data_IF_890702385272
#
_entry.id   IF_890702385272
#
_cell.length_a   1.000
_cell.length_b   1.000
_cell.length_c   1.000
_cell.angle_alpha   90.00
_cell.angle_beta   90.00
_cell.angle_gamma   90.00
#
_symmetry.space_group_name_H-M   'P 1'
#
loop_
_entity.id
_entity.type
_entity.pdbx_description
1 polymer ?
#
# COMPACT_ATOMS: atom_id res chain seq x y z
N UNK A 1 -6.82 -29.46 -9.97
CA UNK A 1 -5.79 -28.92 -10.95
C UNK A 1 -6.04 -29.39 -12.31
N UNK A 2 -6.33 -28.15 -12.95
CA UNK A 2 -6.92 -27.81 -13.98
C UNK A 2 -5.36 -27.55 -15.52
N UNK A 3 -5.11 -28.56 -15.47
CA UNK A 3 -3.82 -27.74 -16.74
C UNK A 3 -4.91 -26.78 -17.45
N UNK A 4 -4.15 -25.69 -17.33
CA UNK A 4 -4.21 -24.75 -18.21
C UNK A 4 -3.38 -25.03 -19.65
N UNK A 5 -3.92 -25.96 -20.76
CA UNK A 5 -3.10 -25.91 -21.92
C UNK A 5 -2.10 -24.30 -22.02
N UNK A 6 -1.00 -24.07 -22.07
CA UNK A 6 -0.24 -22.95 -22.35
C UNK A 6 -0.87 -23.03 -23.80
N UNK A 7 -1.25 -22.70 -24.38
CA UNK A 7 -1.78 -22.79 -26.14
C UNK A 7 -0.52 -22.17 -26.77
N UNK A 8 0.67 -22.53 -27.12
CA UNK A 8 2.04 -21.94 -27.86
C UNK A 8 1.61 -20.86 -28.82
N UNK A 9 1.28 -19.87 -28.25
CA UNK A 9 0.37 -18.33 -28.63
C UNK A 9 1.31 -17.94 -29.91
N UNK A 10 1.97 -18.37 -31.06
CA UNK A 10 2.24 -18.24 -32.23
C UNK A 10 3.43 -17.41 -32.18
N UNK A 11 4.72 -18.60 -32.83
CA UNK A 11 5.82 -17.36 -33.21
C UNK A 11 5.76 -16.30 -34.27
N UNK A 12 4.43 -16.35 -34.56
CA UNK A 12 4.17 -15.15 -35.58
C UNK A 12 3.73 -14.25 -35.27
N UNK A 13 3.92 -12.73 -36.28
CA UNK A 13 3.21 -11.50 -35.61
C UNK A 13 1.25 -11.81 -36.00
N UNK A 14 0.89 -11.01 -35.39
CA UNK A 14 -0.54 -11.41 -34.86
C UNK A 14 -0.79 -10.40 -36.07
N UNK A 15 -0.43 -9.86 -36.40
CA UNK A 15 -0.76 -9.01 -38.21
C UNK A 15 -0.55 -9.35 -39.22
N UNK A 16 0.61 -9.72 -39.95
CA UNK A 16 1.57 -10.14 -40.85
C UNK A 16 1.49 -11.75 -41.26
N UNK A 17 1.65 -12.23 -39.80
CA UNK A 17 2.11 -13.76 -39.85
C UNK A 17 3.54 -14.46 -39.83
N UNK A 18 4.39 -12.97 -40.19
CA UNK A 18 5.39 -13.54 -39.73
C UNK A 18 6.53 -14.03 -38.67
N UNK A 19 7.08 -15.15 -39.01
CA UNK A 19 7.81 -15.96 -38.05
C UNK A 19 8.49 -15.00 -37.26
N UNK A 20 9.08 -15.81 -35.86
CA UNK A 20 10.61 -15.40 -35.45
C UNK A 20 11.68 -15.81 -36.20
N UNK A 21 12.83 -15.17 -36.97
CA UNK A 21 13.81 -16.05 -37.46
C UNK A 21 13.66 -15.77 -39.22
N UNK A 22 12.59 -15.81 -39.79
CA UNK A 22 12.05 -15.20 -41.25
C UNK A 22 12.55 -14.00 -41.91
N UNK A 23 14.22 -14.42 -41.79
CA UNK A 23 15.32 -13.27 -42.48
C UNK A 23 15.92 -13.43 -43.91
N UNK A 24 15.00 -13.01 -44.93
CA UNK A 24 15.49 -12.80 -46.68
C UNK A 24 16.54 -11.66 -46.09
N UNK A 25 17.53 -11.85 -46.68
CA UNK A 25 18.60 -10.85 -46.08
C UNK A 25 18.79 -9.56 -45.53
N UNK A 26 19.45 -9.04 -44.22
CA UNK A 26 19.15 -7.96 -43.35
C UNK A 26 18.38 -7.51 -42.59
N UNK A 27 18.66 -8.98 -41.21
CA UNK A 27 17.84 -8.65 -39.85
C UNK A 27 16.97 -9.74 -39.73
N UNK A 28 17.48 -10.63 -38.73
CA UNK A 28 16.07 -11.18 -37.73
C UNK A 28 15.35 -10.40 -37.21
N UNK A 29 14.16 -10.43 -37.78
CA UNK A 29 12.55 -9.61 -37.27
C UNK A 29 12.12 -10.07 -35.78
N UNK A 30 12.77 -10.18 -35.00
CA UNK A 30 12.92 -10.03 -33.22
C UNK A 30 11.32 -9.92 -32.81
N UNK A 31 10.15 -10.33 -33.02
CA UNK A 31 8.98 -10.53 -32.83
C UNK A 31 8.92 -9.77 -31.13
N UNK A 32 7.82 -9.01 -30.80
CA UNK A 32 7.91 -8.32 -29.28
C UNK A 32 6.44 -8.54 -29.00
N UNK A 33 6.34 -8.72 -27.48
CA UNK A 33 4.53 -9.34 -26.92
C UNK A 33 3.88 -7.79 -26.54
N UNK A 34 3.09 -7.71 -26.76
CA UNK A 34 1.81 -6.48 -26.83
C UNK A 34 1.91 -6.27 -25.53
N UNK A 35 2.81 -4.85 -25.06
CA UNK A 35 3.48 -3.96 -23.68
C UNK A 35 1.90 -4.41 -22.45
N UNK A 36 0.11 -4.48 -23.44
CA UNK A 36 -0.61 -4.36 -22.78
C UNK A 36 -0.79 -5.81 -21.98
N UNK A 37 -1.60 -6.76 -22.62
CA UNK A 37 -2.27 -7.99 -22.71
C UNK A 37 -0.82 -8.81 -22.56
N UNK A 38 0.12 -8.45 -23.57
CA UNK A 38 1.18 -9.74 -23.65
C UNK A 38 0.77 -11.42 -24.22
N UNK A 39 -0.58 -11.40 -24.96
CA UNK A 39 -1.14 -12.29 -25.59
C UNK A 39 -0.62 -12.50 -27.24
N UNK A 40 -0.48 -11.48 -27.60
CA UNK A 40 -0.37 -11.83 -28.94
C UNK A 40 1.33 -10.84 -29.04
N UNK A 41 1.71 -11.06 -30.09
CA UNK A 41 3.35 -10.87 -30.85
C UNK A 41 2.92 -10.26 -32.10
N UNK A 42 4.31 -9.05 -32.09
CA UNK A 42 4.64 -8.03 -33.36
C UNK A 42 5.30 -7.84 -33.64
N UNK A 43 6.27 -8.05 -35.23
CA UNK A 43 7.32 -7.73 -35.92
C UNK A 43 7.73 -6.25 -35.67
N UNK A 44 6.28 -5.06 -35.52
CA UNK A 44 7.02 -3.75 -35.56
C UNK A 44 5.83 -2.88 -35.24
N UNK A 45 5.62 -1.77 -34.82
CA UNK A 45 4.51 -0.68 -34.44
C UNK A 45 3.39 -0.65 -35.58
N UNK A 46 3.84 -0.55 -36.63
CA UNK A 46 2.64 -0.99 -38.05
C UNK A 46 1.97 -1.69 -37.72
N UNK A 47 2.60 -3.18 -37.67
CA UNK A 47 1.50 -4.21 -37.31
C UNK A 47 0.86 -4.58 -35.71
N UNK A 48 1.30 -3.44 -34.65
CA UNK A 48 0.63 -3.42 -33.66
C UNK A 48 -0.57 -2.26 -33.97
N UNK A 49 -0.55 -1.57 -35.20
CA UNK A 49 -1.09 -1.03 -34.86
C UNK A 49 -2.51 -0.80 -35.87
N UNK A 50 -1.83 -1.81 -37.28
CA UNK A 50 -3.21 -2.31 -38.13
C UNK A 50 -3.96 -3.98 -37.31
N UNK A 51 -3.19 -4.48 -36.46
CA UNK A 51 -4.44 -5.70 -35.75
C UNK A 51 -4.96 -4.73 -34.09
N UNK A 52 -4.57 -3.58 -34.00
CA UNK A 52 -5.18 -3.01 -32.59
C UNK A 52 -6.76 -2.96 -32.60
N UNK A 53 -7.39 -2.72 -33.73
CA UNK A 53 -9.31 -2.94 -34.03
C UNK A 53 -9.41 -4.22 -33.42
N UNK A 54 -8.78 -4.88 -34.31
CA UNK A 54 -9.53 -6.41 -33.98
C UNK A 54 -9.15 -7.25 -32.68
N UNK A 55 -8.24 -6.34 -31.77
CA UNK A 55 -8.00 -7.12 -30.68
C UNK A 55 -7.99 -6.34 -29.51
N UNK A 56 -8.54 -5.14 -29.67
CA UNK A 56 -8.61 -3.93 -28.62
C UNK A 56 -9.60 -4.80 -27.33
N UNK A 57 -11.00 -5.41 -27.51
CA UNK A 57 -11.61 -6.00 -26.43
C UNK A 57 -10.62 -6.87 -25.56
N UNK A 58 -10.06 -7.86 -26.16
CA UNK A 58 -9.58 -8.67 -25.55
C UNK A 58 -8.26 -8.10 -25.38
N UNK A 59 -7.72 -7.38 -25.31
CA UNK A 59 -6.40 -6.76 -24.92
C UNK A 59 -6.62 -6.00 -23.79
N UNK A 60 -7.85 -4.80 -23.63
CA UNK A 60 -8.70 -4.29 -22.34
C UNK A 60 -8.64 -5.59 -21.56
N UNK A 61 -8.90 -6.85 -21.78
CA UNK A 61 -9.78 -7.51 -20.76
C UNK A 61 -8.57 -8.35 -20.38
N UNK A 62 -7.65 -8.45 -20.75
CA UNK A 62 -6.26 -9.33 -20.39
C UNK A 62 -5.33 -8.17 -19.60
N UNK A 63 -5.48 -6.96 -20.00
CA UNK A 63 -4.50 -5.99 -19.03
C UNK A 63 -5.23 -5.71 -17.94
N UNK A 64 -6.45 -5.67 -17.71
CA UNK A 64 -7.30 -5.94 -16.73
C UNK A 64 -6.90 -6.96 -15.56
N UNK A 65 -7.19 -8.50 -15.95
CA UNK A 65 -6.75 -9.54 -15.33
C UNK A 65 -5.31 -9.29 -15.27
N UNK A 66 -4.36 -8.86 -15.87
CA UNK A 66 -3.06 -8.83 -15.17
C UNK A 66 -2.74 -8.00 -14.54
N UNK A 67 -3.47 -6.59 -13.62
CA UNK A 67 -3.58 -5.63 -12.87
C UNK A 67 -4.30 -6.19 -11.74
N UNK A 68 -5.34 -7.24 -12.13
CA UNK A 68 -5.87 -8.13 -11.07
C UNK A 68 -5.12 -9.16 -10.32
N UNK A 69 -4.51 -9.83 -11.07
CA UNK A 69 -3.24 -10.75 -10.95
C UNK A 69 -2.00 -10.14 -10.30
N UNK A 70 -1.66 -8.83 -10.40
CA UNK A 70 -0.77 -8.43 -10.15
C UNK A 70 -1.06 -7.68 -8.46
N UNK A 71 -2.28 -7.36 -8.45
CA UNK A 71 -2.92 -6.74 -7.21
C UNK A 71 -2.68 -7.90 -5.81
N UNK A 72 -3.62 -8.53 -6.80
CA UNK A 72 -3.86 -9.82 -5.81
C UNK A 72 -2.89 -10.70 -5.71
N UNK A 73 -1.92 -10.78 -6.41
CA UNK A 73 -0.35 -11.84 -6.27
C UNK A 73 0.15 -11.28 -4.75
N UNK A 74 0.54 -10.08 -4.80
CA UNK A 74 1.12 -9.11 -3.63
C UNK A 74 0.90 -9.43 -2.43
N UNK A 75 1.64 -8.60 -1.36
CA UNK A 75 1.08 -8.54 -0.25
C UNK A 75 -0.12 -9.21 0.54
N UNK A 76 0.36 -10.42 0.66
CA UNK A 76 -0.53 -11.82 0.74
C UNK A 76 -0.17 -12.13 2.54
N UNK A 77 0.81 -11.37 2.49
CA UNK A 77 1.67 -11.46 4.58
C UNK A 77 2.44 -10.02 4.78
N UNK A 78 2.06 -9.67 6.40
CA UNK A 78 2.28 -8.81 6.85
C UNK A 78 3.99 -8.46 7.07
N UNK A 79 4.56 -7.33 6.45
CA UNK A 79 5.88 -6.71 6.84
C UNK A 79 6.22 -7.07 8.05
N UNK A 80 7.74 -7.16 8.02
CA UNK A 80 8.81 -7.61 9.13
C UNK A 80 8.53 -6.36 10.60
N UNK A 81 8.28 -5.39 9.63
CA UNK A 81 7.72 -4.24 10.49
C UNK A 81 6.16 -4.52 11.57
N UNK A 82 5.89 -5.26 11.23
CA UNK A 82 4.26 -5.61 12.34
C UNK A 82 4.71 -6.48 13.33
N UNK A 83 5.66 -7.06 13.32
CA UNK A 83 6.23 -8.32 14.48
C UNK A 83 6.73 -7.31 15.31
N UNK A 84 6.58 -8.05 16.50
CA UNK A 84 7.39 -7.17 17.97
C UNK A 84 8.50 -8.15 17.90
N UNK A 85 9.56 -7.03 17.47
CA UNK A 85 11.28 -7.47 17.41
C UNK A 85 11.61 -8.53 18.71
N UNK A 86 11.10 -8.37 19.83
CA UNK A 86 11.39 -9.01 21.53
C UNK A 86 11.20 -9.92 21.01
N UNK A 87 9.56 -10.80 20.75
CA UNK A 87 9.30 -12.20 21.02
C UNK A 87 8.82 -12.79 19.40
N UNK A 88 9.22 -11.73 18.36
CA UNK A 88 8.91 -12.29 17.11
C UNK A 88 6.83 -12.73 17.20
N UNK A 89 6.82 -12.30 17.68
CA UNK A 89 5.21 -12.74 17.35
C UNK A 89 4.49 -11.59 16.44
N UNK A 90 3.24 -11.60 15.98
CA UNK A 90 2.66 -10.22 15.26
C UNK A 90 2.08 -9.28 15.88
N UNK A 91 2.16 -8.51 16.06
CA UNK A 91 1.11 -7.21 16.60
C UNK A 91 -0.22 -7.32 16.34
N UNK A 92 -0.96 -7.48 17.34
CA UNK A 92 -2.41 -7.42 17.66
C UNK A 92 -2.96 -6.80 16.55
N UNK A 93 -3.51 -6.39 15.83
CA UNK A 93 -4.65 -5.44 15.05
C UNK A 93 -5.54 -4.88 15.78
N UNK A 94 -5.87 -3.31 16.19
CA UNK A 94 -5.00 -2.91 15.85
C UNK A 94 -3.82 -2.57 16.47
N UNK A 95 -2.51 -2.10 15.31
CA UNK A 95 -1.12 -2.29 15.98
C UNK A 95 -1.04 -1.14 16.75
N UNK A 96 -1.59 0.11 16.65
CA UNK A 96 -1.47 1.49 17.54
C UNK A 96 -2.08 1.24 19.23
N UNK A 97 -2.91 0.22 19.59
CA UNK A 97 -3.75 -0.25 20.78
C UNK A 97 -3.04 -1.33 21.54
N UNK A 98 -2.00 -1.94 20.61
CA UNK A 98 -0.98 -3.48 20.85
C UNK A 98 0.33 -2.82 21.24
N UNK A 99 0.88 -1.84 20.73
CA UNK A 99 2.14 -1.40 20.81
C UNK A 99 2.48 0.43 21.04
N UNK A 100 3.83 0.31 21.52
CA UNK A 100 4.19 1.43 21.55
C UNK A 100 5.66 1.81 20.40
N UNK A 101 5.84 2.62 20.14
CA UNK A 101 6.31 3.39 19.59
C UNK A 101 7.84 3.18 20.17
N UNK A 102 9.14 2.98 19.99
CA UNK A 102 10.18 3.29 20.27
C UNK A 102 10.78 4.30 19.43
N UNK A 103 11.02 5.64 19.96
CA UNK A 103 11.38 6.71 19.26
C UNK A 103 12.63 6.68 18.37
N UNK A 104 13.60 5.84 19.70
CA UNK A 104 14.99 6.06 18.82
C UNK A 104 15.35 5.25 17.80
N UNK A 105 14.83 4.13 18.00
CA UNK A 105 15.00 3.12 17.11
C UNK A 105 13.84 2.86 16.14
N UNK A 106 12.63 3.44 16.32
CA UNK A 106 11.48 3.78 15.48
C UNK A 106 10.67 2.40 15.22
N UNK A 107 11.05 1.36 16.17
CA UNK A 107 10.69 0.12 16.05
C UNK A 107 9.45 -0.01 16.86
N UNK A 108 8.12 -0.55 16.94
CA UNK A 108 7.23 -0.82 17.47
C UNK A 108 7.28 -2.12 18.50
N UNK A 109 6.98 -2.15 19.87
CA UNK A 109 7.17 -3.02 20.79
C UNK A 109 6.04 -3.37 21.33
N UNK A 110 5.53 -4.88 21.27
CA UNK A 110 4.07 -4.91 22.03
C UNK A 110 4.13 -5.02 23.33
N UNK A 111 2.93 -4.16 24.24
CA UNK A 111 2.17 -3.96 25.41
C UNK A 111 3.37 -5.34 25.99
N UNK A 112 2.70 -6.53 26.08
CA UNK A 112 3.14 -7.74 26.36
C UNK A 112 4.68 -7.66 26.72
N UNK A 113 5.50 -7.39 25.72
CA UNK A 113 7.14 -7.40 25.92
C UNK A 113 7.43 -5.76 26.59
N UNK A 114 6.23 -4.80 26.46
CA UNK A 114 6.90 -3.75 27.45
C UNK A 114 6.41 -4.07 28.90
N UNK A 115 5.81 -4.92 29.36
CA UNK A 115 5.21 -4.85 30.47
C UNK A 115 6.30 -6.01 30.89
N UNK A 116 6.78 -6.75 30.34
CA UNK A 116 7.96 -7.89 30.73
C UNK A 116 9.10 -7.19 31.19
N UNK A 117 9.26 -6.34 30.02
CA UNK A 117 10.73 -5.67 30.50
C UNK A 117 10.47 -4.54 31.40
N UNK A 118 9.66 -3.96 32.18
CA UNK A 118 9.23 -3.52 33.03
C UNK A 118 9.59 -3.87 34.43
N UNK A 119 8.85 -5.05 34.57
CA UNK A 119 8.94 -5.97 35.60
C UNK A 119 10.78 -6.83 35.86
N UNK A 120 11.81 -6.34 35.18
CA UNK A 120 13.01 -6.09 35.19
C UNK A 120 13.60 -5.05 35.54
N UNK A 121 12.91 -4.02 35.57
CA UNK A 121 13.74 -2.34 35.57
C UNK A 121 14.31 -2.45 34.56
N UNK A 122 14.02 -2.65 33.14
CA UNK A 122 15.14 -2.45 31.99
C UNK A 122 14.24 -1.03 31.06
N UNK A 123 13.35 -0.57 31.40
CA UNK A 123 12.29 0.91 30.69
C UNK A 123 12.97 1.96 30.99
N UNK A 124 14.45 2.06 31.29
CA UNK A 124 14.86 3.27 31.31
C UNK A 124 16.17 3.29 30.14
N UNK A 125 16.30 2.25 29.32
CA UNK A 125 16.65 2.29 28.24
C UNK A 125 16.01 1.57 26.79
N UNK A 126 16.35 2.39 25.42
CA UNK A 126 15.66 1.55 24.64
C UNK A 126 16.16 -0.02 24.21
N UNK A 127 15.20 -0.46 24.18
CA UNK A 127 15.40 -2.33 24.08
C UNK A 127 15.75 -2.52 23.10
N UNK A 128 16.43 -1.79 22.13
CA UNK A 128 17.45 -1.97 20.85
C UNK A 128 18.57 -1.69 21.11
N UNK A 129 18.78 -0.81 21.09
CA UNK A 129 20.21 0.12 21.00
C UNK A 129 20.79 0.71 22.37
N UNK A 130 20.09 0.49 23.67
CA UNK A 130 20.35 0.80 24.77
C UNK A 130 20.41 2.09 25.12
N UNK A 131 20.14 2.88 24.24
CA UNK A 131 20.35 4.45 24.77
C UNK A 131 19.05 4.88 25.56
N UNK A 132 19.49 5.57 26.63
CA UNK A 132 18.53 5.86 27.64
C UNK A 132 16.85 6.61 27.32
N UNK A 133 16.28 5.98 27.68
CA UNK A 133 14.86 6.91 27.30
C UNK A 133 14.94 7.82 27.84
N UNK A 134 14.52 9.22 26.94
CA UNK A 134 14.30 10.17 27.19
C UNK A 134 13.45 10.61 28.23
N UNK A 135 13.69 11.41 29.12
CA UNK A 135 12.66 12.02 30.76
C UNK A 135 12.06 13.02 29.88
N UNK A 136 12.42 13.99 28.92
CA UNK A 136 11.68 14.45 28.17
C UNK A 136 11.46 14.60 26.63
N UNK A 137 10.12 14.75 26.12
CA UNK A 137 9.98 14.95 24.62
C UNK A 137 10.95 15.92 23.82
N UNK A 138 11.46 17.04 24.36
CA UNK A 138 12.39 17.46 23.70
C UNK A 138 14.14 16.73 23.16
N UNK A 139 14.20 16.31 23.70
CA UNK A 139 15.27 15.14 23.98
C UNK A 139 14.81 14.05 22.72
N UNK A 140 13.63 13.52 23.02
CA UNK A 140 13.29 12.28 22.05
C UNK A 140 12.96 12.58 20.73
N UNK A 141 12.48 14.21 20.53
CA UNK A 141 12.26 14.53 19.12
C UNK A 141 13.90 15.09 18.75
N UNK A 142 15.03 15.13 19.46
CA UNK A 142 15.95 15.33 18.56
C UNK A 142 16.43 14.17 17.90
N UNK A 143 16.31 13.21 18.86
CA UNK A 143 17.16 11.70 18.14
C UNK A 143 16.35 11.49 16.79
N UNK A 144 14.78 11.17 16.91
CA UNK A 144 14.05 11.63 16.00
C UNK A 144 14.36 12.25 14.97
N UNK A 145 15.21 13.77 15.38
CA UNK A 145 14.93 14.68 14.00
C UNK A 145 16.40 14.06 13.23
N UNK A 146 17.66 13.56 14.12
CA UNK A 146 18.91 12.99 13.72
C UNK A 146 18.54 11.85 12.39
N UNK A 147 17.49 11.26 12.50
CA UNK A 147 17.11 10.15 11.87
C UNK A 147 15.98 10.47 10.71
N UNK A 148 15.68 11.76 10.88
CA UNK A 148 14.85 12.52 9.77
C UNK A 148 16.00 13.34 8.87
N UNK A 149 17.08 13.46 9.33
CA UNK A 149 17.81 14.29 8.55
C UNK A 149 18.48 13.38 7.99
N UNK A 150 18.84 12.18 8.26
CA UNK A 150 19.11 11.06 7.47
C UNK A 150 18.57 10.68 6.43
N UNK A 151 17.01 11.10 6.04
CA UNK A 151 15.69 10.65 5.62
C UNK A 151 15.50 9.12 5.87
N UNK A 152 15.55 8.70 7.15
CA UNK A 152 14.88 7.43 7.28
C UNK A 152 13.54 7.46 7.00
N UNK A 153 12.60 6.47 6.46
CA UNK A 153 11.95 6.19 6.09
C UNK A 153 10.74 6.22 7.03
N UNK A 154 11.11 5.41 8.12
CA UNK A 154 10.25 5.14 9.52
C UNK A 154 10.11 6.30 10.17
N UNK A 155 11.35 7.31 10.29
CA UNK A 155 11.18 8.67 11.06
C UNK A 155 10.70 9.86 10.61
N UNK A 156 10.59 9.46 9.18
CA UNK A 156 10.02 10.93 8.23
C UNK A 156 8.48 10.47 8.68
N UNK A 157 8.07 8.73 8.42
CA UNK A 157 6.37 9.25 8.44
C UNK A 157 6.09 8.79 10.43
N UNK A 158 6.84 9.20 11.14
CA UNK A 158 6.42 9.06 12.79
C UNK A 158 6.40 10.37 13.04
N UNK A 159 7.55 11.56 12.20
CA UNK A 159 7.56 12.86 12.03
C UNK A 159 6.28 13.06 11.79
N UNK A 160 5.95 12.78 10.65
CA UNK A 160 4.59 12.94 9.74
C UNK A 160 3.21 12.81 10.50
N UNK A 161 3.23 11.86 11.41
CA UNK A 161 2.37 11.61 12.56
C UNK A 161 2.65 12.70 13.80
N UNK A 162 3.75 12.50 14.20
CA UNK A 162 3.18 14.03 15.48
C UNK A 162 2.70 15.26 14.32
N UNK A 163 3.08 15.82 13.75
CA UNK A 163 2.37 16.59 13.29
C UNK A 163 0.96 16.93 12.62
N UNK A 164 0.69 15.74 12.38
CA UNK A 164 -0.67 14.91 12.03
C UNK A 164 -2.20 14.94 13.07
N UNK A 165 -1.31 14.27 14.41
CA UNK A 165 -2.04 14.63 15.62
C UNK A 165 -2.09 15.49 16.42
N UNK A 166 -0.58 16.69 16.15
CA UNK A 166 -0.43 17.73 16.82
C UNK A 166 -0.14 16.91 18.18
N UNK A 167 0.96 16.41 18.26
CA UNK A 167 1.74 15.28 19.19
C UNK A 167 3.18 15.68 19.63
N UNK A 168 3.29 15.54 20.98
CA UNK A 168 5.40 15.71 21.36
C UNK A 168 5.69 16.86 21.10
N UNK A 169 4.90 17.82 21.85
CA UNK A 169 5.24 18.90 21.37
C UNK A 169 5.18 19.99 19.99
N UNK A 170 3.96 19.35 19.15
CA UNK A 170 4.18 19.58 17.77
C UNK A 170 2.65 20.13 17.75
N UNK A 171 2.30 21.18 17.58
CA UNK A 171 0.89 21.72 16.52
C UNK A 171 0.33 20.96 15.62
N UNK A 172 -0.66 20.52 15.54
CA UNK A 172 -1.03 20.20 13.99
C UNK A 172 -0.53 20.69 12.88
N UNK A 173 -0.47 20.19 12.02
CA UNK A 173 -0.05 20.87 10.77
C UNK A 173 0.08 19.70 9.62
N UNK A 174 -1.37 19.35 8.79
CA UNK A 174 -1.89 18.87 8.15
C UNK A 174 -0.52 18.90 6.80
N UNK A 175 -0.36 20.31 6.30
CA UNK A 175 0.26 20.10 4.74
C UNK A 175 1.94 19.59 5.65
N UNK A 176 2.57 20.32 6.62
CA UNK A 176 3.90 19.35 7.18
C UNK A 176 3.58 17.86 7.19
N UNK A 177 2.71 17.29 7.70
CA UNK A 177 2.41 16.03 7.86
C UNK A 177 2.93 15.49 6.60
N UNK A 178 1.78 15.89 5.42
CA UNK A 178 1.71 15.49 4.05
C UNK A 178 3.67 15.82 3.86
N UNK A 179 4.03 16.45 3.26
CA UNK A 179 5.10 16.83 2.96
C UNK A 179 6.35 15.26 3.43
N UNK A 180 6.45 15.04 4.57
CA UNK A 180 7.06 14.26 5.23
C UNK A 180 6.41 13.17 4.70
N UNK A 181 5.12 12.64 4.76
CA UNK A 181 5.02 11.12 4.59
C UNK A 181 4.88 11.16 2.96
N UNK A 182 4.88 12.37 1.73
CA UNK A 182 5.24 11.98 0.45
C UNK A 182 6.88 11.66 0.48
N UNK A 183 7.48 12.10 1.02
CA UNK A 183 8.92 12.00 1.31
C UNK A 183 8.99 10.39 1.55
N UNK A 184 8.81 10.08 2.71
CA UNK A 184 8.79 8.96 3.66
C UNK A 184 7.72 7.30 2.24
N UNK A 185 6.77 7.99 1.65
CA UNK A 185 6.34 7.06 0.69
C UNK A 185 7.69 6.87 -0.08
N UNK A 186 7.80 7.90 -1.06
CA UNK A 186 8.90 7.47 -2.11
C UNK A 186 10.11 6.68 -1.85
N UNK A 187 10.74 6.82 -0.18
CA UNK A 187 11.44 5.54 -0.04
C UNK A 187 10.96 4.56 0.26
N UNK A 188 9.98 4.12 0.08
CA UNK A 188 8.91 3.03 0.49
C UNK A 188 8.68 2.64 1.44
N UNK A 189 8.19 3.77 2.27
CA UNK A 189 7.35 3.69 3.77
C UNK A 189 6.00 3.34 3.66
N UNK A 190 5.66 1.91 4.05
CA UNK A 190 4.37 1.79 3.79
C UNK A 190 3.29 2.21 4.66
N UNK A 191 3.48 2.73 5.71
CA UNK A 191 2.52 3.27 6.64
C UNK A 191 2.20 4.70 6.15
N UNK A 192 3.37 5.74 5.73
CA UNK A 192 3.13 6.78 5.02
C UNK A 192 2.71 6.45 3.65
N UNK A 193 2.32 5.52 2.96
CA UNK A 193 1.59 5.49 1.66
C UNK A 193 0.28 5.07 1.98
N UNK A 194 -0.18 4.47 2.83
CA UNK A 194 -1.47 4.45 3.38
C UNK A 194 -2.00 5.73 4.21
N UNK A 195 -1.45 6.48 4.75
CA UNK A 195 -1.31 7.46 5.41
C UNK A 195 -2.16 8.72 4.15
N UNK A 196 -1.10 9.09 3.46
CA UNK A 196 -1.51 9.76 1.89
C UNK A 196 -2.81 9.07 1.40
N UNK A 197 -2.65 7.81 1.29
CA UNK A 197 -4.19 7.66 0.18
C UNK A 197 -5.31 8.32 1.36
N UNK A 198 -5.40 7.86 2.45
CA UNK A 198 -6.41 8.35 3.40
C UNK A 198 -6.31 10.48 3.08
N UNK A 199 -5.36 11.01 3.31
CA UNK A 199 -5.26 12.60 2.87
C UNK A 199 -5.89 12.75 1.26
N UNK A 200 -5.56 11.65 0.58
CA UNK A 200 -6.25 11.84 -0.68
C UNK A 200 -7.79 11.91 -1.21
N UNK A 201 -8.07 10.77 -0.11
CA UNK A 201 -9.37 10.57 -0.42
C UNK A 201 -10.60 11.99 0.46
N UNK A 202 -10.01 12.25 1.44
CA UNK A 202 -10.91 12.99 2.41
C UNK A 202 -10.22 14.39 1.90
N UNK A 203 -9.58 14.88 1.26
CA UNK A 203 -8.89 15.92 0.73
C UNK A 203 -8.67 16.81 1.89
N UNK A 204 -7.42 16.15 2.77
CA UNK A 204 -7.12 16.54 4.10
C UNK A 204 -5.74 17.41 3.97
N UNK A 205 -5.36 18.85 3.83
CA UNK A 205 -4.12 19.43 3.64
C UNK A 205 -3.32 18.94 2.60
N UNK A 206 -4.27 18.15 1.50
CA UNK A 206 -4.11 17.96 -0.34
C UNK A 206 -5.90 18.14 -0.61
N UNK A 207 -5.43 18.89 -1.97
CA UNK A 207 -6.60 18.30 -2.73
C UNK A 207 -6.90 16.98 -2.73
N UNK A 208 -8.48 17.15 -3.04
CA UNK A 208 -8.70 15.81 -2.90
C UNK A 208 -8.64 15.06 -4.71
N UNK A 209 -8.73 13.72 -4.79
CA UNK A 209 -7.44 13.27 -5.67
C UNK A 209 -7.77 11.60 -5.80
N UNK A 210 -8.74 11.13 -6.15
CA UNK A 210 -9.81 9.73 -5.89
C UNK A 210 -8.02 8.40 -6.43
N UNK A 211 -8.09 9.57 -7.80
CA UNK A 211 -6.91 8.28 -8.56
C UNK A 211 -5.55 8.16 -7.85
N UNK A 212 -5.18 9.09 -7.23
CA UNK A 212 -3.89 9.45 -6.98
C UNK A 212 -4.03 8.17 -5.02
N UNK A 213 -5.03 8.62 -4.48
CA UNK A 213 -5.72 8.08 -3.69
C UNK A 213 -6.00 6.23 -3.64
N UNK A 214 -6.22 6.05 -4.51
CA UNK A 214 -6.44 4.69 -5.00
C UNK A 214 -4.76 4.01 -5.20
N UNK A 215 -4.15 4.66 -6.20
CA UNK A 215 -2.76 4.27 -6.36
C UNK A 215 -1.68 4.17 -5.50
N UNK A 216 -2.00 5.14 -4.53
CA UNK A 216 -1.16 4.70 -2.78
C UNK A 216 -2.21 3.65 -1.84
N UNK A 217 -3.03 3.32 -2.35
CA UNK A 217 -4.25 2.25 -1.49
C UNK A 217 -3.55 0.63 -2.66
N UNK A 218 -3.42 1.13 -3.09
CA UNK A 218 -3.11 -0.84 -4.30
C UNK A 218 -1.62 -0.51 -3.38
N UNK A 219 -0.56 -0.08 -3.72
CA UNK A 219 0.66 0.22 -3.25
C UNK A 219 1.14 -0.46 -2.23
N UNK A 220 0.07 0.46 -1.41
CA UNK A 220 0.33 -0.14 0.36
C UNK A 220 -0.16 -1.81 0.52
N UNK A 221 -1.33 -1.65 -0.09
CA UNK A 221 -1.91 -2.80 -0.03
C UNK A 221 -0.90 -4.03 -0.58
N UNK A 222 -0.36 -3.96 -1.54
CA UNK A 222 0.68 -5.03 -2.31
C UNK A 222 1.47 -5.19 -1.42
N UNK A 223 2.24 -4.32 -0.69
CA UNK A 223 3.28 -4.36 0.19
C UNK A 223 2.69 -4.71 1.54
N UNK A 224 1.78 -5.54 1.44
CA UNK A 224 1.10 -6.32 2.55
C UNK A 224 0.58 -4.85 4.01
N UNK A 225 0.20 -4.00 3.77
CA UNK A 225 -0.57 -3.32 4.46
C UNK A 225 -2.17 -3.81 4.61
N UNK A 226 -2.46 -4.02 6.10
CA UNK A 226 -3.86 -4.67 6.15
C UNK A 226 -5.03 -4.06 6.14
N UNK A 227 -4.61 -2.95 6.64
CA UNK A 227 -6.09 -1.68 6.80
C UNK A 227 -6.13 -1.07 5.21
N UNK A 228 -5.52 -1.26 4.50
CA UNK A 228 -5.54 -0.63 2.87
C UNK A 228 -6.13 -1.46 2.62
N UNK A 229 -5.50 -2.87 2.84
CA UNK A 229 -6.17 -4.04 1.68
C UNK A 229 -7.37 -4.27 1.98
N UNK A 230 -8.35 -3.99 3.69
CA UNK A 230 -9.22 -3.86 3.82
C UNK A 230 -10.31 -2.80 3.57
N UNK A 231 -9.59 -1.85 3.27
CA UNK A 231 -9.89 -0.48 2.61
C UNK A 231 -10.72 -0.65 1.28
N UNK A 232 -9.71 -1.22 0.27
CA UNK A 232 -9.81 -1.71 -0.92
C UNK A 232 -11.15 -2.80 -1.37
N UNK A 233 -11.13 -3.66 -0.41
CA UNK A 233 -12.38 -4.20 -0.35
C UNK A 233 -13.94 -3.67 -0.04
N UNK A 234 -13.66 -2.67 1.06
CA UNK A 234 -14.76 -1.71 1.28
C UNK A 234 -14.94 -0.92 0.04
N UNK A 235 -13.91 -0.10 -0.77
CA UNK A 235 -14.36 0.49 -2.03
C UNK A 235 -14.78 -0.52 -3.11
N UNK A 236 -14.63 -1.59 -3.37
CA UNK A 236 -14.88 -2.81 -4.08
C UNK A 236 -16.18 -2.97 -3.69
N UNK A 237 -16.91 -3.08 -2.53
CA UNK A 237 -18.01 -3.30 -2.22
C UNK A 237 -19.20 -2.04 -2.40
N UNK A 238 -18.47 -0.75 -2.24
CA UNK A 238 -19.41 0.19 -2.40
C UNK A 238 -19.47 0.66 -3.87
N UNK A 239 -18.76 0.38 -4.59
CA UNK A 239 -18.66 0.04 -6.23
C UNK A 239 -19.45 -1.13 -6.79
N UNK A 240 -20.01 -1.85 -6.19
CA UNK A 240 -21.06 -2.72 -6.45
C UNK A 240 -20.07 -4.07 -6.91
N UNK A 241 -18.77 -4.44 -6.80
CA UNK A 241 -17.51 -5.40 -7.53
C UNK A 241 -17.61 -5.98 -6.25
N UNK A 242 -18.78 -7.15 -5.88
CA UNK A 242 -18.45 -7.76 -4.63
C UNK A 242 -17.70 -9.28 -4.62
N UNK A 243 -17.38 -9.61 -5.77
CA UNK A 243 -16.17 -10.69 -6.07
C UNK A 243 -14.76 -9.87 -5.79
N UNK A 244 -14.42 -8.74 -5.83
CA UNK A 244 -13.09 -7.87 -6.08
C UNK A 244 -12.84 -7.58 -4.26
N UNK A 245 -14.28 -7.08 -3.93
CA UNK A 245 -14.58 -6.79 -2.40
C UNK A 245 -13.85 -8.15 -1.31
N UNK A 246 -14.57 -9.46 -1.93
CA UNK A 246 -14.38 -10.28 -1.57
C UNK A 246 -12.88 -11.10 -1.24
N UNK A 247 -12.57 -10.90 -2.18
CA UNK A 247 -10.85 -11.65 -2.37
C UNK A 247 -10.01 -10.32 -1.37
N UNK A 248 -10.13 -9.19 -1.46
CA UNK A 248 -9.72 -8.25 -0.72
C UNK A 248 -9.47 -8.43 0.53
N UNK A 249 -10.68 -8.07 1.27
CA UNK A 249 -11.46 -9.12 2.50
C UNK A 249 -10.65 -10.06 3.05
N UNK A 250 -10.60 -11.49 2.46
CA UNK A 250 -10.12 -12.64 2.29
C UNK A 250 -8.32 -12.62 2.86
N UNK A 251 -7.82 -11.55 2.06
CA UNK A 251 -6.31 -11.20 2.13
C UNK A 251 -6.38 -10.57 3.25
N UNK A 252 -6.86 -9.73 4.07
CA UNK A 252 -6.90 -8.60 4.99
C UNK A 252 -6.86 -9.87 6.07
N UNK A 253 -7.93 -10.47 5.94
CA UNK A 253 -8.43 -11.77 7.27
C UNK A 253 -7.55 -12.55 7.30
N UNK A 254 -7.11 -13.09 6.45
CA UNK A 254 -5.59 -14.03 6.49
C UNK A 254 -4.72 -13.53 7.14
N UNK A 255 -4.47 -11.86 7.27
CA UNK A 255 -3.49 -11.15 7.34
C UNK A 255 -3.56 -10.67 9.17
N UNK A 256 -4.84 -11.54 9.47
CA UNK A 256 -5.28 -11.59 10.93
C UNK A 256 -5.96 -10.14 11.06
N UNK A 257 -6.30 -9.26 10.23
CA UNK A 257 -8.15 -8.16 10.66
C UNK A 257 -9.05 -9.28 10.91
N UNK A 258 -8.99 -9.43 12.88
CA UNK A 258 -10.38 -9.63 12.93
C UNK A 258 -11.31 -8.57 12.87
N UNK A 259 -12.50 -8.97 12.23
CA UNK A 259 -13.55 -7.90 11.61
C UNK A 259 -14.00 -7.03 12.60
N UNK A 260 -13.06 -5.58 12.79
CA UNK A 260 -13.90 -5.16 13.56
C UNK A 260 -14.81 -4.35 12.30
N UNK A 261 -15.94 -4.23 12.02
CA UNK A 261 -16.66 -3.33 10.84
C UNK A 261 -16.33 -1.57 12.18
N UNK A 262 -15.21 -1.24 12.38
CA UNK A 262 -14.88 -0.05 12.04
C UNK A 262 -15.06 0.82 11.14
N UNK A 263 -15.62 1.67 10.06
CA UNK A 263 -15.33 2.64 9.82
C UNK A 263 -14.52 3.23 10.68
N UNK A 264 -13.16 3.71 10.11
CA UNK A 264 -12.50 4.89 11.04
C UNK A 264 -13.50 5.65 11.29
N UNK A 265 -13.05 6.16 12.33
CA UNK A 265 -14.00 7.25 13.02
C UNK A 265 -14.30 8.85 11.98
N UNK A 266 -13.86 8.94 11.19
CA UNK A 266 -14.08 9.77 9.90
C UNK A 266 -14.66 9.74 8.47
N UNK A 267 -15.06 8.08 8.39
CA UNK A 267 -16.09 7.49 7.15
C UNK A 267 -17.48 7.95 7.40
N UNK A 268 -17.69 7.29 8.60
CA UNK A 268 -19.29 7.82 9.46
C UNK A 268 -20.26 8.94 8.77
N UNK A 269 -19.23 9.61 9.01
CA UNK A 269 -20.08 11.13 9.66
C UNK A 269 -20.01 11.52 7.92
N UNK A 270 -19.85 11.32 6.98
CA UNK A 270 -20.34 11.67 5.86
C UNK A 270 -21.32 10.71 5.04
N UNK A 271 -22.10 9.65 5.58
CA UNK A 271 -23.37 9.32 5.17
C UNK A 271 -24.30 9.64 6.20
N UNK A 272 -24.10 10.02 7.32
CA UNK A 272 -25.09 10.76 8.42
C UNK A 272 -25.34 12.32 7.84
N UNK A 273 -24.34 13.12 7.53
CA UNK A 273 -24.28 14.20 7.01
C UNK A 273 -25.58 14.62 5.99
N UNK A 274 -25.10 13.52 4.67
CA UNK A 274 -25.89 13.44 3.36
C UNK A 274 -27.51 13.35 3.95
N UNK A 275 -27.42 12.51 5.15
CA UNK A 275 -29.27 11.88 5.21
C UNK A 275 -29.88 13.24 6.11
N UNK A 276 -29.12 14.27 6.42
CA UNK A 276 -30.15 15.48 6.87
C UNK A 276 -30.07 16.64 6.24
N UNK A 277 -29.20 16.64 5.10
CA UNK A 277 -29.89 17.53 4.10
C UNK A 277 -30.29 17.47 2.58
N UNK A 278 -31.11 16.00 2.86
CA UNK A 278 -32.26 16.00 1.63
C UNK A 278 -33.39 16.55 2.23
N UNK A 279 -34.28 17.69 0.84
CA UNK A 279 -35.21 18.56 1.29
C UNK A 279 -36.69 17.07 1.43
N UNK A 280 -37.32 17.28 2.38
CA UNK A 280 -38.48 16.59 2.70
C UNK A 280 -39.51 17.00 1.15
N UNK A 281 -39.61 15.92 0.61
CA UNK A 281 -40.86 16.19 -0.55
C UNK A 281 -42.15 15.21 0.31
#
# INVERSE_FOLDING_TARGET
MSCIVVNDAAETCANCGKRDGDGGEGGTAKLTNCAACRLVKYCGADCQKAHREQHKKACELRAAELKDERLYGQGQERPEDDFCPICSLPIPHPMDMHSSLSACCVKKVCHGCIRAVGKRGMLETCLFCRTPLFEDVATANAYLQKRVDAKDPAALSSRGNQYYYGSYGFEHDLPRATELWTEAAKLGNIEAQYALAFNFFDGRGVPHDEEKALWYLEKAAMQGQVDARHKLGWLEHDNGNRGRAVRHYLISAKMGLKSLFLPSRTCSQRAELQKRNMPRH
#
